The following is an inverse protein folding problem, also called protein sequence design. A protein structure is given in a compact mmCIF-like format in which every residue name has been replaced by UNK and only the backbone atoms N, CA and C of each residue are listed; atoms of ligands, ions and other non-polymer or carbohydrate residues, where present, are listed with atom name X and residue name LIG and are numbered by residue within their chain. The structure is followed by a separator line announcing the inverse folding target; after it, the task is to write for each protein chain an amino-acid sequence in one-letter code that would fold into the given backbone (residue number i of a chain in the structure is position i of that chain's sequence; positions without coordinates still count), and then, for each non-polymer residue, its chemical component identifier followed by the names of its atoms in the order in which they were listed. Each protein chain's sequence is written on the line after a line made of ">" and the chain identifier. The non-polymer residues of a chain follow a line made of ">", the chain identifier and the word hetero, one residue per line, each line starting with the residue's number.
data_IF_576714631294
#
_entry.id   IF_576714631294
#
_cell.length_a   1.000
_cell.length_b   1.000
_cell.length_c   1.000
_cell.angle_alpha   90.00
_cell.angle_beta   90.00
_cell.angle_gamma   90.00
#
_symmetry.space_group_name_H-M   'P 1'
#
loop_
_entity.id
_entity.type
_entity.pdbx_description
1 polymer ?
#
# COMPACT_ATOMS: atom_id res chain seq x y z
N UNK A 1 -11.58 -21.57 17.16
CA UNK A 1 -11.46 -20.68 17.90
C UNK A 1 -10.85 -19.25 17.07
N UNK A 2 -12.28 -18.08 17.38
CA UNK A 2 -11.75 -16.65 16.44
C UNK A 2 -11.02 -15.92 17.86
N UNK A 3 -9.91 -15.78 18.16
CA UNK A 3 -9.45 -14.93 19.20
C UNK A 3 -9.83 -13.47 18.89
N UNK A 4 -10.93 -12.78 19.81
CA UNK A 4 -11.53 -11.53 19.69
C UNK A 4 -9.80 -10.95 20.07
N UNK A 5 -9.44 -10.17 19.71
CA UNK A 5 -8.39 -9.42 19.87
C UNK A 5 -8.76 -8.03 20.63
N UNK A 6 -8.36 -7.97 21.49
CA UNK A 6 -8.27 -6.70 22.34
C UNK A 6 -8.16 -5.47 22.10
N UNK A 7 -8.60 -4.46 22.00
CA UNK A 7 -8.60 -2.84 21.53
C UNK A 7 -6.34 -2.90 21.90
N UNK A 8 -6.92 -2.56 23.04
CA UNK A 8 -5.15 -2.89 23.37
C UNK A 8 -4.59 -3.41 22.85
N UNK A 9 -4.60 -4.63 22.35
CA UNK A 9 -3.51 -5.92 21.91
C UNK A 9 -3.02 -5.05 20.37
N UNK A 10 -4.31 -4.52 19.81
CA UNK A 10 -4.19 -4.22 18.58
C UNK A 10 -3.41 -2.81 18.27
N UNK A 11 -3.65 -2.18 19.69
CA UNK A 11 -2.55 -0.76 19.85
C UNK A 11 -1.10 -0.93 19.94
N UNK A 12 -0.67 -1.90 20.56
CA UNK A 12 0.71 -2.39 20.93
C UNK A 12 0.75 -3.03 19.83
N UNK A 13 0.44 -3.99 18.99
CA UNK A 13 0.64 -4.16 17.52
C UNK A 13 1.02 -3.18 16.72
N UNK A 14 0.44 -2.39 16.38
CA UNK A 14 0.40 -0.99 15.64
C UNK A 14 1.56 -0.38 16.24
N UNK A 15 1.84 0.27 17.36
CA UNK A 15 2.89 0.87 18.16
C UNK A 15 4.77 -0.21 17.77
N UNK A 16 4.27 -1.56 18.10
CA UNK A 16 5.48 -1.88 17.83
C UNK A 16 5.28 -2.19 16.30
N UNK A 17 4.77 -1.63 15.26
CA UNK A 17 5.04 -2.18 14.21
C UNK A 17 5.38 -0.26 13.59
N UNK A 18 5.52 0.41 14.38
CA UNK A 18 5.57 2.04 14.39
C UNK A 18 7.01 1.99 14.54
N UNK A 19 7.41 1.51 15.52
CA UNK A 19 8.86 1.37 16.26
C UNK A 19 9.52 0.90 15.41
N UNK A 20 9.72 -0.53 15.13
CA UNK A 20 9.94 -1.26 13.54
C UNK A 20 10.41 -0.54 12.44
N UNK A 21 9.35 -0.09 12.10
CA UNK A 21 9.62 1.00 10.88
C UNK A 21 10.80 2.21 10.98
N UNK A 22 10.75 2.89 12.80
CA UNK A 22 11.22 3.89 12.49
C UNK A 22 12.58 3.70 12.59
N UNK A 23 13.08 2.39 13.05
CA UNK A 23 14.70 1.58 12.87
C UNK A 23 15.24 1.61 11.44
N UNK A 24 14.06 1.68 10.24
CA UNK A 24 14.52 1.99 9.12
C UNK A 24 14.46 3.40 8.96
N UNK A 25 14.51 4.17 9.29
CA UNK A 25 13.89 5.61 8.93
C UNK A 25 12.65 5.95 7.94
N UNK A 26 11.88 4.21 7.93
CA UNK A 26 10.63 5.14 7.70
C UNK A 26 9.58 5.43 8.96
N UNK A 27 8.69 6.03 8.23
CA UNK A 27 7.83 6.32 9.26
C UNK A 27 5.84 5.77 8.70
N UNK A 28 5.00 5.65 9.48
CA UNK A 28 3.72 5.14 9.31
C UNK A 28 3.30 6.28 8.25
N UNK A 29 2.70 6.16 7.23
CA UNK A 29 1.85 7.72 6.80
C UNK A 29 0.40 7.65 7.25
N UNK A 30 0.21 8.28 8.39
CA UNK A 30 -0.73 8.57 9.63
C UNK A 30 -2.16 9.04 8.69
N UNK A 31 -1.96 9.51 7.92
CA UNK A 31 -3.42 10.15 7.03
C UNK A 31 -4.02 9.40 5.90
N UNK A 32 -3.18 7.93 5.35
CA UNK A 32 -3.86 6.47 4.95
C UNK A 32 -4.27 5.97 6.56
N UNK A 33 -4.26 5.88 7.56
CA UNK A 33 -4.26 5.36 9.00
C UNK A 33 -5.99 6.21 9.39
N UNK A 34 -6.37 7.31 9.48
CA UNK A 34 -6.97 8.26 9.45
C UNK A 34 -8.58 7.18 9.32
N UNK A 35 -8.88 6.15 8.28
CA UNK A 35 -9.47 5.70 7.54
C UNK A 35 -9.99 4.05 8.49
N UNK A 36 -9.07 3.86 10.17
CA UNK A 36 -8.67 2.61 10.65
C UNK A 36 -8.85 3.50 11.96
N UNK A 37 -8.32 4.74 12.93
CA UNK A 37 -8.37 4.96 13.94
C UNK A 37 -9.89 5.79 14.13
N UNK A 38 -10.65 5.16 15.29
CA UNK A 38 -11.80 5.52 15.77
C UNK A 38 -11.57 6.88 16.56
N UNK A 39 -10.96 7.73 15.80
CA UNK A 39 -10.37 9.20 17.16
C UNK A 39 -11.82 9.39 17.18
N UNK A 40 -12.10 9.99 18.62
CA UNK A 40 -13.71 10.21 19.26
C UNK A 40 -13.95 11.37 19.00
N UNK A 41 -13.09 12.84 18.82
CA UNK A 41 -12.92 13.66 18.50
C UNK A 41 -13.79 14.11 16.81
N UNK A 42 -13.85 13.53 16.19
CA UNK A 42 -14.70 13.35 14.98
C UNK A 42 -14.63 11.81 13.92
N UNK A 43 -15.91 11.37 14.35
CA UNK A 43 -16.23 10.22 12.95
C UNK A 43 -17.11 10.64 12.34
N UNK A 44 -17.32 10.20 11.26
CA UNK A 44 -18.62 10.14 10.43
C UNK A 44 -19.42 9.14 10.67
N UNK A 45 -19.52 8.09 12.03
CA UNK A 45 -20.68 7.39 12.40
C UNK A 45 -20.53 6.19 11.50
N UNK A 46 -19.62 5.73 10.40
CA UNK A 46 -19.56 4.84 9.37
C UNK A 46 -18.79 3.56 10.31
N UNK A 47 -19.74 2.58 10.57
CA UNK A 47 -19.20 1.35 11.04
C UNK A 47 -19.23 0.24 9.83
N UNK A 48 -18.16 -0.68 9.73
CA UNK A 48 -18.47 -1.92 8.87
C UNK A 48 -19.45 -2.66 9.35
N UNK A 49 -20.66 -2.11 9.74
CA UNK A 49 -21.91 -2.89 9.93
C UNK A 49 -22.89 -1.98 9.08
N UNK A 50 -22.69 -0.63 9.14
CA UNK A 50 -23.94 -0.16 8.09
C UNK A 50 -23.65 -0.26 6.63
N UNK A 51 -22.89 -1.39 6.20
CA UNK A 51 -22.76 -2.28 4.64
C UNK A 51 -22.74 -0.77 3.29
N UNK A 52 -22.29 0.63 3.87
CA UNK A 52 -22.33 1.32 2.79
C UNK A 52 -21.23 1.05 1.91
N UNK A 53 -21.87 1.53 0.56
CA UNK A 53 -20.53 0.82 -0.53
C UNK A 53 -19.09 2.35 -0.28
N UNK A 54 -17.91 1.70 -0.80
CA UNK A 54 -17.09 2.33 -0.93
C UNK A 54 -17.44 3.67 -1.95
N UNK A 55 -18.26 3.52 -3.20
CA UNK A 55 -18.50 4.65 -3.43
C UNK A 55 -19.29 5.58 -2.76
N UNK A 56 -20.30 5.53 -1.86
CA UNK A 56 -20.92 6.05 -1.07
C UNK A 56 -20.34 7.04 -0.21
N UNK A 57 -19.45 6.06 0.73
CA UNK A 57 -18.55 6.97 1.04
C UNK A 57 -17.66 7.97 0.24
N UNK A 58 -16.92 7.95 -0.09
CA UNK A 58 -16.30 9.00 -1.50
C UNK A 58 -17.39 9.42 -1.71
N UNK A 59 -17.98 9.65 -2.27
CA UNK A 59 -19.32 10.69 -2.24
C UNK A 59 -19.38 11.68 -1.28
N UNK A 60 -19.66 11.05 -0.29
CA UNK A 60 -20.61 11.84 1.53
C UNK A 60 -19.04 12.33 1.69
N UNK A 61 -17.78 12.41 1.43
CA UNK A 61 -16.68 12.97 1.84
C UNK A 61 -16.18 13.71 0.61
N UNK A 62 -16.85 13.87 -0.33
CA UNK A 62 -16.70 14.08 -1.53
C UNK A 62 -15.13 14.29 -2.03
N UNK A 63 -15.03 12.71 -1.90
CA UNK A 63 -13.17 12.48 -2.44
C UNK A 63 -13.65 11.84 -3.62
N UNK A 64 -12.81 12.62 -4.44
CA UNK A 64 -13.10 12.69 -6.38
C UNK A 64 -13.01 11.23 -6.49
N UNK A 65 -13.50 10.42 -7.51
CA UNK A 65 -13.70 8.98 -8.06
C UNK A 65 -11.94 9.00 -8.19
N UNK A 66 -11.56 7.93 -8.17
CA UNK A 66 -10.38 7.34 -8.56
C UNK A 66 -9.58 7.28 -9.73
N UNK A 67 -9.81 8.50 -10.21
CA UNK A 67 -9.08 9.49 -11.68
C UNK A 67 -7.49 8.85 -11.12
N UNK A 68 -7.02 9.12 -10.20
CA UNK A 68 -5.61 8.55 -9.44
C UNK A 68 -5.55 6.98 -9.76
N UNK A 69 -6.48 6.11 -10.41
CA UNK A 69 -5.74 5.16 -10.88
C UNK A 69 -4.43 5.01 -11.96
N UNK A 70 -4.46 6.19 -12.65
CA UNK A 70 -3.38 6.55 -13.69
C UNK A 70 -2.11 7.39 -12.39
N UNK A 71 -2.52 7.75 -11.27
CA UNK A 71 -1.53 8.53 -10.45
C UNK A 71 -1.27 7.52 -9.52
N UNK A 72 -2.08 6.35 -9.05
CA UNK A 72 -1.26 5.56 -8.57
C UNK A 72 -0.62 4.52 -9.23
N UNK A 73 -0.46 4.41 -10.67
CA UNK A 73 0.15 3.71 -11.40
C UNK A 73 1.48 4.22 -11.54
N UNK A 74 1.30 5.39 -11.55
CA UNK A 74 2.44 6.77 -11.98
C UNK A 74 3.54 6.04 -11.01
N UNK A 75 3.08 6.14 -9.57
CA UNK A 75 3.64 6.56 -8.24
C UNK A 75 4.42 5.26 -7.90
N UNK A 76 3.64 4.08 -7.98
CA UNK A 76 4.02 2.55 -7.99
C UNK A 76 5.25 2.62 -9.23
N UNK A 77 5.01 2.49 -10.71
CA UNK A 77 6.04 2.78 -11.45
C UNK A 77 7.20 3.85 -11.01
N UNK A 78 7.28 5.06 -10.62
CA UNK A 78 8.12 6.17 -10.27
C UNK A 78 9.16 5.27 -9.09
N UNK A 79 8.10 4.51 -7.77
CA UNK A 79 9.21 4.12 -7.17
C UNK A 79 9.81 2.74 -7.37
N UNK A 80 9.18 2.30 -8.57
CA UNK A 80 9.98 0.95 -9.21
C UNK A 80 11.02 1.21 -9.62
N UNK A 81 10.79 2.23 -10.73
CA UNK A 81 12.47 2.95 -11.18
C UNK A 81 13.01 3.56 -9.76
N UNK A 82 13.00 3.98 -8.87
CA UNK A 82 13.59 4.33 -8.00
C UNK A 82 14.76 2.92 -7.32
N UNK A 83 13.74 2.18 -6.96
CA UNK A 83 14.24 0.72 -6.26
C UNK A 83 15.28 0.17 -7.78
N UNK A 84 14.66 0.18 -9.05
CA UNK A 84 15.78 -0.66 -10.04
C UNK A 84 17.21 0.20 -10.04
N UNK A 85 16.84 1.56 -10.09
CA UNK A 85 18.49 2.32 -9.70
C UNK A 85 19.18 2.05 -8.09
N UNK A 86 19.07 2.01 -7.61
CA UNK A 86 19.25 1.98 -6.24
C UNK A 86 20.75 0.98 -6.13
N UNK A 87 21.52 1.18 -5.37
CA UNK A 87 22.34 0.40 -4.77
C UNK A 87 21.98 -0.95 -4.39
N UNK A 88 22.27 -2.69 -4.56
CA UNK A 88 21.95 -3.59 -4.58
C UNK A 88 21.72 -3.72 -2.69
N UNK A 89 22.24 -3.23 -2.08
CA UNK A 89 22.21 -3.47 -0.48
C UNK A 89 21.17 -2.58 -0.05
N UNK A 90 20.37 -1.49 -1.00
CA UNK A 90 19.65 0.26 -0.25
C UNK A 90 18.56 -1.18 0.04
N UNK A 91 17.66 -0.84 1.26
CA UNK A 91 16.73 -1.32 1.62
C UNK A 91 15.60 -1.96 0.53
N UNK A 92 15.40 -0.40 -0.56
CA UNK A 92 14.50 -1.01 -1.68
C UNK A 92 14.29 -1.91 -2.58
N UNK A 93 16.15 -2.11 -3.00
CA UNK A 93 16.26 -2.40 -3.62
C UNK A 93 16.38 -4.42 -2.77
N UNK A 94 16.91 -4.25 -1.87
CA UNK A 94 16.52 -5.59 -1.40
C UNK A 94 14.91 -5.73 -1.04
N UNK A 95 14.20 -4.81 -0.52
CA UNK A 95 12.26 -5.37 -0.99
C UNK A 95 11.96 -5.71 -1.80
N UNK A 96 12.51 -5.04 -2.93
CA UNK A 96 12.23 -5.05 -4.02
C UNK A 96 12.62 -6.74 -4.43
N UNK A 97 13.25 -7.68 -4.16
CA UNK A 97 14.22 -8.09 -4.33
C UNK A 97 13.61 -9.63 -3.66
N UNK A 98 13.13 -9.48 -1.80
CA UNK A 98 12.90 -10.29 -1.22
C UNK A 98 11.49 -11.15 -1.61
N UNK A 99 11.98 -12.81 -1.92
CA UNK A 99 10.62 -13.84 -1.89
C UNK A 99 10.41 -14.18 -0.26
N UNK A 100 9.42 -14.18 -0.24
CA UNK A 100 8.79 -14.55 0.89
C UNK A 100 8.24 -16.30 0.75
N UNK A 101 8.83 -16.93 0.93
CA UNK A 101 8.91 -18.39 1.22
C UNK A 101 7.41 -19.04 1.96
N UNK A 102 6.92 -19.74 0.97
CA UNK A 102 5.47 -20.09 1.34
C UNK A 102 4.16 -20.18 0.33
N UNK A 103 3.44 -21.01 0.56
CA UNK A 103 2.48 -21.56 -0.64
C UNK A 103 1.18 -20.53 -0.71
N UNK A 104 0.75 -19.99 -1.76
CA UNK A 104 -0.41 -18.97 -1.64
C UNK A 104 -1.39 -19.96 -1.40
N UNK A 105 -2.49 -19.58 0.03
CA UNK A 105 -4.20 -19.95 0.27
C UNK A 105 -4.46 -20.27 -1.19
N UNK A 106 -5.21 -21.67 -1.19
CA UNK A 106 -6.29 -21.69 -2.48
C UNK A 106 -7.91 -20.82 -2.62
N UNK A 107 -7.67 -20.24 -3.51
CA UNK A 107 -9.44 -19.42 -3.28
C UNK A 107 -9.43 -18.01 -3.94
N UNK A 108 -9.79 -16.99 -3.01
CA UNK A 108 -8.89 -15.54 -3.43
C UNK A 108 -8.12 -15.00 -3.08
N UNK A 109 -6.78 -15.53 -2.88
CA UNK A 109 -5.48 -14.42 -2.39
C UNK A 109 -5.61 -13.32 -3.06
N UNK A 110 -4.96 -12.60 -2.27
CA UNK A 110 -4.47 -11.25 -2.09
C UNK A 110 -3.52 -10.59 -3.48
N UNK A 111 -4.26 -9.48 -4.31
CA UNK A 111 -3.41 -9.43 -5.40
C UNK A 111 -2.04 -8.74 -4.56
N UNK A 112 -0.87 -9.42 -5.40
CA UNK A 112 0.13 -8.97 -5.12
C UNK A 112 0.93 -7.26 -5.59
N UNK A 113 1.56 -6.61 -4.81
CA UNK A 113 2.26 -5.79 -5.58
C UNK A 113 2.74 -5.76 -6.34
N UNK A 114 3.63 -7.26 -6.83
CA UNK A 114 4.34 -7.28 -7.87
C UNK A 114 3.37 -7.59 -9.48
N UNK A 115 2.55 -8.30 -8.77
CA UNK A 115 1.38 -8.90 -10.17
C UNK A 115 0.46 -7.35 -10.47
N UNK A 116 0.35 -6.24 -9.38
CA UNK A 116 -0.12 -4.86 -10.03
C UNK A 116 0.70 -4.45 -10.61
N UNK A 117 2.01 -4.37 -10.94
CA UNK A 117 3.30 -3.90 -11.27
C UNK A 117 3.32 -4.41 -12.43
N UNK A 118 3.74 -5.83 -13.07
CA UNK A 118 3.41 -6.25 -13.84
C UNK A 118 2.39 -5.45 -15.35
N UNK A 119 1.20 -5.61 -14.36
CA UNK A 119 -0.23 -4.97 -15.51
C UNK A 119 0.21 -3.31 -15.33
N UNK A 120 0.78 -2.49 -14.98
CA UNK A 120 1.00 -1.27 -15.27
C UNK A 120 2.00 -0.84 -16.10
N UNK A 121 3.35 -2.13 -15.91
CA UNK A 121 4.19 -2.27 -16.77
C UNK A 121 3.44 -2.56 -18.03
N UNK A 122 2.56 -3.53 -18.56
CA UNK A 122 1.84 -3.67 -19.76
C UNK A 122 0.90 -2.61 -20.22
N UNK A 123 0.46 -1.98 -19.40
CA UNK A 123 -0.39 -0.53 -19.29
C UNK A 123 0.00 0.66 -20.02
N UNK A 124 1.44 0.73 -19.73
CA UNK A 124 1.77 1.77 -19.84
C UNK A 124 3.36 1.40 -21.38
N UNK A 125 3.26 0.40 -21.52
CA UNK A 125 3.94 -0.47 -22.79
C UNK A 125 5.39 -0.09 -22.24
N UNK A 126 5.70 -0.31 -21.42
CA UNK A 126 7.15 0.29 -20.60
C UNK A 126 7.67 -0.83 -20.48
N UNK A 127 9.32 -1.42 -20.58
CA UNK A 127 9.92 -2.65 -20.06
C UNK A 127 10.95 -2.10 -19.16
N UNK A 128 10.77 -2.79 -18.16
CA UNK A 128 12.04 -2.29 -16.82
C UNK A 128 13.51 -2.17 -17.19
N UNK A 129 14.01 -2.81 -17.89
CA UNK A 129 15.73 -2.50 -18.15
C UNK A 129 15.42 -0.96 -18.92
N UNK A 130 14.17 -0.47 -18.78
CA UNK A 130 14.17 1.72 -19.98
C UNK A 130 14.98 2.38 -18.40
N UNK A 131 14.62 1.53 -16.94
CA UNK A 131 14.51 2.58 -16.07
C UNK A 131 16.12 3.36 -15.46
N UNK A 132 16.78 2.87 -16.41
CA UNK A 132 18.39 3.43 -16.24
C UNK A 132 18.38 4.77 -17.34
N UNK A 133 17.30 4.47 -18.49
CA UNK A 133 17.38 5.77 -19.16
C UNK A 133 16.34 7.03 -18.25
N UNK A 134 16.58 8.05 -17.66
CA UNK A 134 15.28 8.85 -17.01
C UNK A 134 14.75 9.97 -18.27
N UNK A 135 15.45 9.71 -19.43
CA UNK A 135 14.01 10.38 -21.04
C UNK A 135 13.66 9.49 -21.08
N UNK A 136 13.26 7.97 -20.99
CA UNK A 136 12.29 7.31 -21.38
C UNK A 136 11.77 6.78 -20.38
N UNK A 137 11.65 6.94 -19.07
CA UNK A 137 11.44 6.12 -17.67
C UNK A 137 10.37 7.36 -17.25
N UNK A 138 10.78 8.69 -17.23
CA UNK A 138 10.10 9.77 -16.41
C UNK A 138 9.46 11.15 -17.18
#
# INVERSE_FOLDING_TARGET
>A
MLASEEKSELEQQVQAWSDSLAMFELRLNVKKTVYLTNDPSEPAGVTRLDRISNAAIKERFDVAPIADVDEMRETRLRWYGHALRAKNDSVRRMGLNLDVSGKRPKGRPKQRWLDTLHENLKTVNIHPNRAFNREEWG
#
